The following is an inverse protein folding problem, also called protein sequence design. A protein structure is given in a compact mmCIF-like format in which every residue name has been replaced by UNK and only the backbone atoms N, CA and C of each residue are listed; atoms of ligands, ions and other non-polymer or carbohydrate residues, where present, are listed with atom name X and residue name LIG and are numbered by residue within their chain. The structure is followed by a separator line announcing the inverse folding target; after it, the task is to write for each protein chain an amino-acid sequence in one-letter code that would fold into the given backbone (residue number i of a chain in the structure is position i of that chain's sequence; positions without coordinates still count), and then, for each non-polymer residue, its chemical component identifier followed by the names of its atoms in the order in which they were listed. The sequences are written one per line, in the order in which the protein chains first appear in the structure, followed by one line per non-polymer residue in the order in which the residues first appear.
data_IF_429434545209
#
_entry.id   IF_429434545209
#
_cell.length_a   1.000
_cell.length_b   1.000
_cell.length_c   1.000
_cell.angle_alpha   90.00
_cell.angle_beta   90.00
_cell.angle_gamma   90.00
#
_symmetry.space_group_name_H-M   'P 1'
#
loop_
_entity.id
_entity.type
_entity.pdbx_description
1 polymer ?
#
# COMPACT_ATOMS: atom_id res chain seq x y z
N UNK A 1 14.14 -30.94 3.16
CA UNK A 1 13.20 -29.26 4.14
C UNK A 1 12.60 -29.13 3.18
N UNK A 2 11.42 -27.86 3.03
CA UNK A 2 10.46 -27.83 1.93
C UNK A 2 11.05 -27.47 0.48
N UNK A 3 12.11 -27.15 0.69
CA UNK A 3 12.96 -26.63 -0.68
C UNK A 3 13.53 -27.78 -1.43
N UNK A 4 14.01 -29.12 -0.31
CA UNK A 4 14.75 -30.25 -0.99
C UNK A 4 13.65 -30.78 -2.00
N UNK A 5 12.55 -30.99 -2.04
CA UNK A 5 11.96 -31.69 -2.59
C UNK A 5 11.43 -31.08 -4.05
N UNK A 6 11.74 -30.04 -4.77
CA UNK A 6 11.16 -29.20 -6.04
C UNK A 6 12.95 -28.92 -6.28
N UNK A 7 12.96 -30.01 -7.63
CA UNK A 7 14.10 -29.21 -8.24
C UNK A 7 13.92 -28.48 -9.24
N UNK A 8 14.79 -27.58 -9.08
CA UNK A 8 15.01 -26.28 -10.27
C UNK A 8 13.93 -25.23 -10.06
N UNK A 9 13.12 -25.11 -8.58
CA UNK A 9 12.77 -23.77 -8.30
C UNK A 9 13.39 -23.22 -7.09
N UNK A 10 13.03 -21.60 -7.91
CA UNK A 10 13.46 -20.83 -6.70
C UNK A 10 12.36 -20.52 -5.81
N UNK A 11 12.23 -20.25 -4.35
CA UNK A 11 11.62 -20.12 -3.53
C UNK A 11 11.91 -18.56 -3.07
N UNK A 12 10.32 -17.87 -3.59
CA UNK A 12 10.43 -16.65 -2.79
C UNK A 12 9.32 -16.45 -1.88
N UNK A 13 9.75 -15.51 -0.70
CA UNK A 13 8.76 -15.68 0.46
C UNK A 13 8.48 -14.02 0.57
N UNK A 14 7.34 -13.55 0.49
CA UNK A 14 7.18 -12.58 1.13
C UNK A 14 5.77 -12.20 1.91
N UNK A 15 5.80 -10.80 2.70
CA UNK A 15 4.87 -10.88 3.78
C UNK A 15 5.17 -9.32 4.68
N UNK A 16 4.12 -8.67 5.32
CA UNK A 16 4.18 -7.92 5.83
C UNK A 16 4.47 -7.90 7.27
N UNK A 17 4.21 -9.19 7.84
CA UNK A 17 4.26 -9.80 9.43
C UNK A 17 5.84 -9.87 9.39
N UNK A 18 6.42 -8.96 9.67
CA UNK A 18 8.24 -9.61 9.89
C UNK A 18 8.03 -10.15 11.19
N UNK A 19 7.28 -10.03 12.36
CA UNK A 19 7.60 -11.29 13.47
C UNK A 19 7.29 -12.80 12.77
N UNK A 20 6.55 -13.00 12.03
CA UNK A 20 6.19 -14.46 11.17
C UNK A 20 7.24 -14.37 10.51
N UNK A 21 7.94 -13.54 9.14
CA UNK A 21 8.77 -13.87 8.44
C UNK A 21 9.75 -14.41 9.32
N UNK A 22 10.21 -13.86 10.26
CA UNK A 22 11.31 -13.91 11.30
C UNK A 22 11.11 -15.72 12.02
N UNK A 23 10.19 -15.91 12.91
CA UNK A 23 9.94 -17.06 13.04
C UNK A 23 10.09 -18.45 11.53
N UNK A 24 9.86 -17.97 10.77
CA UNK A 24 9.51 -18.89 9.74
C UNK A 24 11.02 -19.47 9.23
N UNK A 25 12.29 -18.59 9.15
CA UNK A 25 13.48 -18.60 8.99
C UNK A 25 14.67 -18.30 10.34
N UNK A 26 14.49 -17.51 10.83
CA UNK A 26 15.50 -17.64 12.01
C UNK A 26 15.72 -17.71 13.50
N UNK A 27 14.31 -18.96 13.78
CA UNK A 27 14.14 -19.49 15.02
C UNK A 27 14.67 -20.79 14.74
N UNK A 28 15.38 -21.47 16.10
CA UNK A 28 15.94 -22.71 15.92
C UNK A 28 15.14 -23.74 15.72
N UNK A 29 15.01 -24.88 14.44
CA UNK A 29 14.43 -25.54 14.33
C UNK A 29 12.76 -24.68 13.13
N UNK A 30 13.05 -23.81 12.77
CA UNK A 30 12.15 -23.20 12.10
C UNK A 30 12.20 -23.92 10.56
N UNK A 31 11.37 -24.05 9.79
CA UNK A 31 10.97 -24.72 8.50
C UNK A 31 11.91 -24.46 7.62
N UNK A 32 12.20 -23.47 7.62
CA UNK A 32 13.18 -22.64 6.24
C UNK A 32 14.81 -22.04 6.76
N UNK A 33 15.06 -22.47 7.94
CA UNK A 33 16.72 -21.91 9.12
C UNK A 33 17.47 -22.24 8.15
N UNK A 34 18.02 -21.03 7.66
CA UNK A 34 19.38 -21.02 6.49
C UNK A 34 19.15 -20.82 5.52
N UNK A 35 17.65 -21.50 4.88
CA UNK A 35 18.04 -21.91 3.56
C UNK A 35 17.40 -20.31 2.15
N UNK A 36 17.18 -19.37 2.97
CA UNK A 36 16.70 -17.73 2.31
C UNK A 36 17.66 -16.69 2.32
N UNK A 37 17.97 -15.92 1.38
CA UNK A 37 18.00 -14.77 1.88
C UNK A 37 17.50 -13.45 2.30
N UNK A 38 17.96 -12.75 2.71
CA UNK A 38 16.66 -11.78 3.77
C UNK A 38 16.82 -10.75 3.18
N UNK A 39 15.89 -10.08 2.33
CA UNK A 39 15.52 -8.83 1.67
C UNK A 39 14.78 -8.04 2.44
N UNK A 40 15.23 -6.69 3.28
CA UNK A 40 13.94 -6.17 3.56
C UNK A 40 14.00 -4.59 2.71
N UNK A 41 12.53 -4.74 2.00
CA UNK A 41 12.18 -3.16 1.21
C UNK A 41 11.64 -2.82 2.47
N UNK A 42 12.53 -1.20 1.95
CA UNK A 42 12.02 0.03 2.53
C UNK A 42 11.11 0.75 1.28
N UNK A 43 10.12 1.84 1.97
CA UNK A 43 9.11 2.24 1.23
C UNK A 43 9.88 2.54 0.18
N UNK A 44 9.08 2.86 -1.24
CA UNK A 44 9.34 3.31 -2.21
C UNK A 44 9.62 5.36 -2.40
N UNK A 45 10.71 5.90 -2.83
CA UNK A 45 11.11 7.24 -2.03
C UNK A 45 10.02 8.33 -3.26
N UNK A 46 10.19 9.30 -3.25
CA UNK A 46 9.34 10.29 -3.57
C UNK A 46 9.84 10.41 -5.22
N UNK A 47 11.03 10.77 -5.58
CA UNK A 47 11.53 10.62 -6.58
C UNK A 47 11.21 9.51 -7.27
N UNK A 48 10.97 8.80 -7.47
CA UNK A 48 10.34 7.78 -7.70
C UNK A 48 9.01 7.14 -8.24
N UNK A 49 8.50 7.42 -7.05
CA UNK A 49 6.72 7.88 -7.43
C UNK A 49 6.41 8.58 -8.20
N UNK A 50 7.20 9.83 -8.23
CA UNK A 50 6.11 11.12 -8.77
C UNK A 50 6.29 10.76 -10.33
N UNK A 51 7.64 10.50 -11.10
CA UNK A 51 7.67 10.43 -12.49
C UNK A 51 6.73 9.02 -12.62
N UNK A 52 6.55 8.18 -12.24
CA UNK A 52 5.35 7.10 -11.75
C UNK A 52 3.90 7.22 -11.90
N UNK A 53 3.52 8.33 -11.33
CA UNK A 53 2.65 8.89 -11.25
C UNK A 53 2.05 9.40 -12.68
N UNK A 54 3.22 10.27 -12.42
CA UNK A 54 2.82 11.34 -13.77
C UNK A 54 2.21 10.68 -15.03
N UNK A 55 3.76 9.75 -15.39
CA UNK A 55 3.56 8.78 -16.83
C UNK A 55 2.08 8.16 -16.96
N UNK A 56 1.62 7.36 -15.70
CA UNK A 56 0.63 6.48 -15.44
C UNK A 56 -0.60 7.54 -15.16
N UNK A 57 -0.89 8.57 -15.00
CA UNK A 57 -1.96 9.32 -15.33
C UNK A 57 -2.13 10.48 -16.61
N UNK A 58 -0.95 10.21 -17.72
CA UNK A 58 -0.50 10.44 -18.95
C UNK A 58 -0.81 9.30 -19.51
N UNK A 59 -0.72 8.26 -19.39
CA UNK A 59 -1.34 7.10 -20.07
C UNK A 59 -2.42 6.60 -19.88
N UNK A 60 -3.06 6.87 -18.99
CA UNK A 60 -4.61 6.76 -19.11
C UNK A 60 -5.17 7.92 -19.26
N UNK A 61 -4.84 8.97 -20.40
CA UNK A 61 -5.76 10.26 -20.98
C UNK A 61 -6.49 11.38 -19.87
N UNK A 62 -5.67 11.76 -18.61
CA UNK A 62 -6.27 12.46 -17.48
C UNK A 62 -4.83 12.85 -17.05
N UNK A 63 -3.83 13.40 -17.28
CA UNK A 63 -2.51 13.93 -17.18
C UNK A 63 -3.18 14.57 -15.57
N UNK A 64 -1.78 14.99 -14.48
CA UNK A 64 -1.85 15.90 -13.82
C UNK A 64 -1.70 17.35 -14.52
N UNK A 65 -2.74 18.64 -13.62
CA UNK A 65 -2.84 19.69 -14.27
C UNK A 65 -1.16 20.38 -14.41
N UNK A 66 -0.64 20.54 -12.99
CA UNK A 66 0.58 20.90 -12.57
C UNK A 66 1.51 19.61 -11.89
N UNK A 67 2.50 20.06 -11.84
CA UNK A 67 3.53 19.57 -10.53
C UNK A 67 3.47 19.48 -9.18
N UNK A 68 2.78 20.86 -8.92
CA UNK A 68 2.12 20.64 -7.88
C UNK A 68 1.50 19.88 -7.06
N UNK A 69 0.66 19.42 -8.06
CA UNK A 69 -0.67 18.84 -7.59
C UNK A 69 -0.10 17.16 -7.12
N UNK A 70 1.01 16.63 -7.94
CA UNK A 70 1.35 14.92 -7.93
C UNK A 70 2.13 15.18 -6.16
N UNK A 71 2.99 16.74 -6.39
CA UNK A 71 3.80 16.35 -4.80
C UNK A 71 2.70 16.71 -3.89
N UNK A 72 1.67 17.55 -3.93
CA UNK A 72 0.79 17.40 -3.17
C UNK A 72 0.16 16.40 -2.80
N UNK A 73 -0.59 15.20 -3.62
CA UNK A 73 -1.11 14.05 -3.12
C UNK A 73 0.27 13.40 -2.65
N UNK A 74 1.50 13.39 -3.35
CA UNK A 74 2.34 12.47 -2.04
C UNK A 74 2.53 13.12 -0.67
N UNK A 75 2.51 14.46 -0.64
CA UNK A 75 2.51 14.66 1.03
C UNK A 75 1.14 14.39 1.77
N UNK A 76 -0.02 14.00 1.60
CA UNK A 76 -0.90 13.42 1.98
C UNK A 76 -1.03 11.89 1.76
N UNK A 77 -0.67 11.46 0.72
CA UNK A 77 -0.57 9.82 1.14
C UNK A 77 0.39 9.24 1.66
N UNK A 78 1.61 10.15 1.68
CA UNK A 78 2.99 9.50 2.68
C UNK A 78 3.22 8.37 2.16
N UNK A 79 4.74 7.34 2.43
CA UNK A 79 5.14 6.91 1.64
C UNK A 79 4.82 5.56 1.74
N UNK A 80 3.79 5.11 2.11
CA UNK A 80 3.21 4.13 2.11
C UNK A 80 2.71 3.55 0.45
N UNK A 81 3.08 2.61 -0.10
CA UNK A 81 2.78 2.50 -1.72
C UNK A 81 1.20 1.86 -2.05
N UNK A 82 -0.05 1.25 -0.83
CA UNK A 82 -0.98 0.98 -0.85
C UNK A 82 -1.73 2.69 -0.67
N UNK A 83 -1.38 3.31 0.47
CA UNK A 83 -1.65 4.54 0.75
C UNK A 83 -1.59 5.96 -0.93
N UNK A 84 -0.90 5.71 -1.31
CA UNK A 84 -0.47 5.89 -2.50
C UNK A 84 -0.91 5.95 -3.97
N UNK A 85 -1.27 4.63 -3.98
CA UNK A 85 -1.91 3.90 -4.81
C UNK A 85 -3.40 4.22 -4.78
N UNK A 86 -3.98 4.29 -3.72
CA UNK A 86 -5.36 4.17 -3.38
C UNK A 86 -5.83 6.03 -3.59
N UNK A 87 -4.70 6.29 -3.23
CA UNK A 87 -5.32 8.54 -3.41
C UNK A 87 -5.20 8.27 -4.77
N UNK A 88 -4.11 7.93 -5.94
CA UNK A 88 -3.93 8.19 -7.07
C UNK A 88 -4.70 7.41 -7.49
N UNK A 89 -5.37 6.38 -7.67
CA UNK A 89 -6.61 5.89 -7.85
C UNK A 89 -7.95 6.51 -7.78
N UNK A 90 -8.60 6.95 -6.41
CA UNK A 90 -9.37 8.00 -6.47
C UNK A 90 -9.58 9.23 -6.83
N UNK A 91 -8.37 10.01 -6.93
CA UNK A 91 -7.62 10.54 -7.82
C UNK A 91 -8.04 10.99 -9.35
N UNK A 92 -7.98 9.71 -10.14
CA UNK A 92 -7.83 9.89 -11.38
C UNK A 92 -9.43 9.29 -11.66
N UNK A 93 -9.92 8.96 -10.93
CA UNK A 93 -11.34 8.32 -11.60
C UNK A 93 -12.34 9.30 -11.37
N UNK A 94 -12.08 10.70 -10.19
CA UNK A 94 -12.67 11.70 -10.18
C UNK A 94 -12.57 12.46 -11.10
N UNK A 95 -10.91 12.70 -11.57
CA UNK A 95 -11.07 14.12 -12.95
C UNK A 95 -11.54 13.69 -13.96
N UNK A 96 -11.61 15.50 -14.75
CA UNK A 96 -12.40 15.29 -15.71
C UNK A 96 -11.03 15.12 -16.83
N UNK A 97 -10.28 16.06 -17.45
CA UNK A 97 -9.30 16.03 -17.99
C UNK A 97 -8.40 16.47 -17.47
N UNK A 98 -8.32 16.68 -16.19
CA UNK A 98 -7.00 16.39 -15.81
C UNK A 98 -7.30 16.25 -13.95
N UNK A 99 -6.12 15.49 -13.52
CA UNK A 99 -5.80 16.04 -12.26
C UNK A 99 -5.50 16.73 -11.58
N UNK A 100 -6.35 17.86 -10.86
CA UNK A 100 -5.82 18.94 -10.54
C UNK A 100 -5.80 19.17 -8.70
N UNK A 101 -5.73 20.15 -8.08
CA UNK A 101 -5.24 20.23 -6.74
C UNK A 101 -6.66 19.97 -6.13
N UNK A 102 -7.94 20.37 -6.64
CA UNK A 102 -9.61 20.32 -6.37
C UNK A 102 -9.48 18.67 -6.33
N UNK A 103 -9.83 18.05 -7.19
CA UNK A 103 -9.95 16.27 -7.18
C UNK A 103 -8.98 15.73 -6.40
N UNK A 104 -7.83 15.77 -6.20
CA UNK A 104 -7.28 15.67 -4.73
C UNK A 104 -7.64 15.84 -3.59
N UNK A 105 -8.20 16.85 -3.37
CA UNK A 105 -8.76 17.15 -2.04
C UNK A 105 -10.23 16.74 -1.77
N UNK A 106 -11.20 16.50 -3.13
CA UNK A 106 -12.36 15.89 -2.81
C UNK A 106 -12.34 14.04 -3.15
N UNK A 107 -11.10 13.37 -3.59
CA UNK A 107 -10.47 12.25 -3.67
C UNK A 107 -10.46 11.77 -2.06
N UNK A 108 -9.52 12.61 -1.29
CA UNK A 108 -8.86 12.60 -0.13
C UNK A 108 -9.87 12.24 1.01
N UNK A 109 -11.02 13.41 0.71
CA UNK A 109 -11.91 13.41 1.42
C UNK A 109 -12.74 12.02 1.76
N UNK A 110 -13.35 11.83 0.43
CA UNK A 110 -14.38 10.50 -0.03
C UNK A 110 -13.61 9.11 1.00
N UNK A 111 -11.67 9.02 0.20
CA UNK A 111 -11.10 7.91 1.22
C UNK A 111 -11.19 8.04 2.49
N UNK A 112 -11.04 9.06 3.41
CA UNK A 112 -11.33 9.14 4.94
C UNK A 112 -12.66 8.52 4.94
N UNK A 113 -13.52 9.27 4.45
CA UNK A 113 -14.83 9.09 4.79
C UNK A 113 -15.17 7.37 4.41
N UNK A 114 -14.97 6.85 3.55
CA UNK A 114 -14.67 5.59 3.66
C UNK A 114 -14.67 4.34 4.50
N UNK A 115 -13.28 4.74 4.80
CA UNK A 115 -12.20 4.44 5.85
C UNK A 115 -12.90 4.79 7.44
N UNK A 116 -13.94 5.64 7.36
CA UNK A 116 -14.27 6.06 9.03
C UNK A 116 -15.03 5.00 9.39
N UNK A 117 -16.08 4.58 8.35
CA UNK A 117 -17.22 3.57 7.97
C UNK A 117 -16.37 2.08 8.34
N UNK A 118 -15.54 2.01 7.83
CA UNK A 118 -14.58 0.34 8.78
C UNK A 118 -13.89 0.70 9.78
N UNK A 119 -13.73 1.74 10.01
CA UNK A 119 -13.05 1.99 11.55
C UNK A 119 -14.07 1.89 12.71
N UNK A 120 -15.32 2.69 12.36
CA UNK A 120 -16.43 2.56 13.38
C UNK A 120 -16.82 1.28 13.93
N UNK A 121 -16.90 0.34 12.63
CA UNK A 121 -17.66 -1.44 12.42
C UNK A 121 -16.19 -1.70 13.28
N UNK A 122 -15.31 -1.50 13.21
CA UNK A 122 -14.21 -2.49 14.03
C UNK A 122 -14.07 -1.89 15.53
N UNK A 123 -14.71 -0.50 15.84
CA UNK A 123 -14.82 0.46 16.84
C UNK A 123 -15.85 -0.41 17.66
N UNK A 124 -16.98 -0.62 17.08
CA UNK A 124 -18.24 -1.28 17.47
C UNK A 124 -18.15 -2.46 18.02
N UNK A 125 -17.11 -3.23 17.46
CA UNK A 125 -17.13 -4.50 17.77
C UNK A 125 -15.83 -5.03 18.64
N UNK A 126 -15.31 -3.67 19.12
CA UNK A 126 -14.56 -3.81 19.96
C UNK A 126 -14.77 -3.27 21.60
N UNK A 127 -16.25 -2.73 21.32
CA UNK A 127 -17.11 -1.77 22.33
C UNK A 127 -17.23 -3.59 23.36
N UNK A 128 -16.79 -2.88 24.11
CA UNK A 128 -17.43 -3.89 25.67
C UNK A 128 -19.17 -4.63 25.52
N UNK A 129 -19.86 -3.53 25.39
CA UNK A 129 -21.47 -3.65 24.50
C UNK A 129 -21.77 -4.53 24.15
N UNK A 130 -21.11 -5.48 23.00
CA UNK A 130 -21.16 -6.20 22.32
C UNK A 130 -21.35 -7.38 21.87
N UNK A 131 -21.06 -8.10 23.18
CA UNK A 131 -20.84 -9.08 24.29
C UNK A 131 -22.39 -9.18 24.97
N UNK A 132 -23.24 -9.48 24.12
CA UNK A 132 -25.10 -9.60 24.69
C UNK A 132 -25.61 -10.84 24.27
N UNK A 133 -25.27 -11.87 24.90
CA UNK A 133 -26.07 -13.13 25.49
C UNK A 133 -25.08 -14.50 24.81
#
# INVERSE_FOLDING_TARGET
ALADQYRNVAMVLAGSKQHLMESLVLAKGAPLYNMLERMSLGPIPEEDWVPFLLRRAHLGGRPFADETTVHGLWDIAGPVPFDVQQMAYESFNQAGDYIDRRTVDVATSELVHHQAADYARVFERLSPGSAVF
#
